data_IF_850356067789
#
_entry.id   IF_850356067789
#
_cell.length_a   1.000
_cell.length_b   1.000
_cell.length_c   1.000
_cell.angle_alpha   90.00
_cell.angle_beta   90.00
_cell.angle_gamma   90.00
#
_symmetry.space_group_name_H-M   'P 1'
#
loop_
_entity.id
_entity.type
_entity.pdbx_description
1 polymer ?
#
# COMPACT_ATOMS: atom_id res chain seq x y z
N UNK A 1 -4.00 4.07 7.78
CA UNK A 1 -3.43 4.00 6.73
C UNK A 1 -4.10 4.05 5.79
N UNK A 2 -4.05 4.52 4.58
CA UNK A 2 -4.55 5.07 3.29
C UNK A 2 -4.24 3.09 2.95
N UNK A 3 -5.67 2.94 2.41
CA UNK A 3 -5.73 1.43 1.43
C UNK A 3 -6.38 1.68 0.15
N UNK A 4 -6.50 0.63 -0.51
CA UNK A 4 -7.13 0.69 -2.07
C UNK A 4 -8.58 2.29 -1.60
N UNK A 5 -9.45 2.18 -1.16
CA UNK A 5 -10.70 3.23 -1.40
C UNK A 5 -9.77 4.96 -1.18
N UNK A 6 -9.29 4.63 -0.25
CA UNK A 6 -8.76 6.48 0.11
C UNK A 6 -7.62 6.75 -1.07
N UNK A 7 -7.00 5.55 -1.52
CA UNK A 7 -5.69 6.13 -2.41
C UNK A 7 -6.45 6.26 -3.96
N UNK A 8 -7.45 5.32 -3.91
CA UNK A 8 -8.76 5.82 -5.11
C UNK A 8 -9.18 7.15 -5.21
N UNK A 9 -9.61 7.78 -3.91
CA UNK A 9 -9.85 8.81 -3.77
C UNK A 9 -9.47 10.41 -3.94
N UNK A 10 -8.09 9.86 -2.95
CA UNK A 10 -7.01 10.71 -3.48
C UNK A 10 -6.90 11.05 -5.30
N UNK A 11 -6.83 9.99 -6.07
CA UNK A 11 -6.58 9.86 -7.65
C UNK A 11 -7.62 10.72 -8.02
N UNK A 12 -8.79 10.51 -7.41
CA UNK A 12 -10.25 11.50 -8.25
C UNK A 12 -9.58 13.14 -7.76
N UNK A 13 -9.27 13.05 -6.69
CA UNK A 13 -8.90 14.68 -6.09
C UNK A 13 -7.70 15.21 -7.50
N UNK A 14 -6.71 14.63 -7.19
CA UNK A 14 -5.55 14.68 -8.22
C UNK A 14 -6.03 15.04 -9.52
N UNK A 15 -6.84 13.78 -10.39
CA UNK A 15 -7.59 14.43 -11.40
C UNK A 15 -8.37 15.09 -11.62
N UNK A 16 -9.63 15.32 -11.09
CA UNK A 16 -10.13 16.63 -10.94
C UNK A 16 -9.73 17.90 -10.45
N UNK A 17 -8.31 18.19 -10.26
CA UNK A 17 -7.49 18.91 -9.67
C UNK A 17 -6.75 19.04 -11.27
N UNK A 18 -5.73 18.20 -11.30
CA UNK A 18 -4.48 18.30 -12.36
C UNK A 18 -4.57 18.03 -13.80
N UNK A 19 -6.10 17.40 -13.82
CA UNK A 19 -5.67 16.54 -15.64
C UNK A 19 -6.59 17.88 -16.17
N UNK A 20 -5.58 17.68 -17.57
CA UNK A 20 -5.33 18.99 -18.58
C UNK A 20 -4.24 20.11 -18.28
N UNK A 21 -4.18 19.78 -17.08
CA UNK A 21 -3.13 21.67 -16.41
C UNK A 21 -1.46 21.11 -17.00
N UNK A 22 -0.76 22.42 -17.15
CA UNK A 22 0.56 22.19 -17.07
C UNK A 22 1.21 22.73 -15.52
N UNK A 23 1.85 21.28 -15.49
CA UNK A 23 3.30 21.48 -14.23
C UNK A 23 3.76 23.32 -14.13
N UNK A 24 3.75 24.48 -14.27
CA UNK A 24 4.52 25.40 -14.06
C UNK A 24 5.58 25.25 -13.47
N UNK A 25 5.22 25.57 -11.52
CA UNK A 25 6.61 25.34 -11.18
C UNK A 25 6.60 23.93 -10.09
N UNK A 26 7.43 23.40 -9.50
CA UNK A 26 7.41 22.38 -8.29
C UNK A 26 8.29 23.09 -7.18
N UNK A 27 7.87 23.24 -6.10
CA UNK A 27 8.16 23.19 -4.69
C UNK A 27 8.49 22.20 -4.32
N UNK A 28 9.45 21.61 -3.84
CA UNK A 28 10.25 20.83 -3.36
C UNK A 28 11.18 20.83 -1.89
N UNK A 29 10.85 19.71 -1.08
CA UNK A 29 11.64 20.05 0.19
C UNK A 29 12.68 18.40 0.26
N UNK A 30 13.52 18.70 0.76
CA UNK A 30 14.40 17.64 0.83
C UNK A 30 14.12 16.52 1.66
N UNK A 31 14.09 15.17 1.27
CA UNK A 31 13.57 14.05 1.85
C UNK A 31 14.28 12.90 1.27
N UNK A 32 15.39 12.41 1.57
CA UNK A 32 16.11 11.30 0.90
C UNK A 32 15.17 9.67 1.29
N UNK A 33 14.24 9.87 1.79
CA UNK A 33 13.86 8.61 2.50
C UNK A 33 12.71 8.35 1.64
N UNK A 34 11.66 9.73 1.35
CA UNK A 34 10.14 10.28 0.57
C UNK A 34 10.57 9.92 -0.95
N UNK A 35 11.75 10.79 -1.12
CA UNK A 35 12.38 10.60 -2.41
C UNK A 35 13.24 9.72 -2.81
N UNK A 36 12.49 8.59 -3.46
CA UNK A 36 13.07 7.05 -3.18
C UNK A 36 13.72 6.78 -4.79
N UNK A 37 15.04 6.61 -4.74
CA UNK A 37 15.97 6.29 -5.74
C UNK A 37 16.12 7.91 -6.64
N UNK A 38 15.60 8.80 -6.36
CA UNK A 38 15.77 9.94 -6.78
C UNK A 38 16.30 11.15 -6.12
N UNK A 39 16.78 12.59 -6.49
CA UNK A 39 16.61 13.86 -5.60
C UNK A 39 15.25 14.40 -5.51
N UNK A 40 15.18 15.06 -4.78
CA UNK A 40 14.11 15.73 -4.99
C UNK A 40 14.04 16.97 -6.13
N UNK A 41 15.10 17.86 -6.45
CA UNK A 41 15.58 18.71 -7.58
C UNK A 41 15.58 18.14 -8.78
N UNK A 42 15.62 16.83 -8.80
CA UNK A 42 15.88 15.95 -10.17
C UNK A 42 14.49 15.60 -10.79
N UNK A 43 13.30 15.27 -9.69
CA UNK A 43 11.80 15.19 -9.28
C UNK A 43 11.20 16.26 -10.31
N UNK A 44 12.06 17.37 -9.35
CA UNK A 44 10.88 18.51 -9.56
C UNK A 44 11.48 19.42 -11.80
N UNK A 45 12.91 18.82 -11.66
CA UNK A 45 13.13 18.85 -12.82
C UNK A 45 12.33 18.26 -14.08
N UNK A 46 12.32 17.01 -14.13
CA UNK A 46 11.65 16.02 -14.84
C UNK A 46 10.22 16.83 -15.02
N UNK A 47 9.80 16.77 -13.89
CA UNK A 47 8.32 17.19 -14.35
C UNK A 47 7.69 18.45 -14.65
N UNK A 48 8.26 19.22 -14.59
CA UNK A 48 8.19 21.27 -14.57
C UNK A 48 8.48 21.10 -15.98
N UNK A 49 6.81 21.89 -16.54
CA UNK A 49 6.78 22.24 -17.87
C UNK A 49 5.40 20.99 -19.15
N UNK A 50 5.35 19.66 -18.21
CA UNK A 50 4.80 18.99 -18.25
C UNK A 50 3.38 19.02 -18.45
N UNK A 51 2.46 18.46 -19.12
CA UNK A 51 0.81 18.69 -19.28
C UNK A 51 0.30 17.38 -18.43
N UNK A 52 -0.53 16.98 -17.17
CA UNK A 52 -0.79 16.16 -16.41
C UNK A 52 -2.19 15.36 -17.48
N UNK A 53 -1.62 14.52 -18.41
CA UNK A 53 -2.39 13.77 -19.40
C UNK A 53 -2.83 12.81 -18.84
N UNK A 54 -3.18 12.11 -17.89
CA UNK A 54 -3.81 10.95 -16.96
C UNK A 54 -3.38 10.62 -15.74
N UNK A 55 -4.57 10.29 -14.85
CA UNK A 55 -3.83 9.90 -13.39
C UNK A 55 -4.18 8.38 -12.96
N UNK A 56 -3.65 7.94 -12.82
CA UNK A 56 -3.92 6.32 -12.68
C UNK A 56 -3.58 5.62 -11.05
N UNK A 57 -4.29 4.56 -10.96
CA UNK A 57 -4.40 3.41 -9.84
C UNK A 57 -3.93 2.41 -10.07
N UNK A 58 -2.84 1.69 -9.46
CA UNK A 58 -2.65 -0.04 -8.78
C UNK A 58 -2.39 -0.22 -7.44
N UNK A 59 -3.42 -0.80 -6.93
CA UNK A 59 -3.61 -1.22 -5.21
C UNK A 59 -3.44 -0.10 -4.09
N UNK A 60 -2.39 0.28 -3.91
CA UNK A 60 -2.04 1.66 -2.63
C UNK A 60 -1.22 2.41 -3.56
N UNK A 61 -0.74 1.87 -5.18
CA UNK A 61 0.22 3.53 -5.69
C UNK A 61 -0.48 3.76 -6.46
N UNK A 62 -0.35 5.33 -6.70
CA UNK A 62 -1.09 6.07 -7.57
C UNK A 62 0.17 7.35 -8.72
N UNK A 63 -0.31 7.14 -9.91
CA UNK A 63 0.93 7.87 -10.58
C UNK A 63 0.26 8.78 -11.50
N UNK A 64 1.05 9.07 -12.08
CA UNK A 64 0.65 10.85 -12.50
C UNK A 64 1.05 10.72 -14.46
N UNK A 65 0.66 10.32 -15.22
CA UNK A 65 0.74 10.26 -16.73
C UNK A 65 0.59 11.80 -17.42
N UNK A 66 2.45 11.96 -17.57
CA UNK A 66 2.76 13.37 -18.14
C UNK A 66 2.75 13.18 -19.31
N UNK A 67 2.44 14.37 -20.45
CA UNK A 67 2.47 14.57 -21.96
C UNK A 67 3.94 14.44 -21.82
N UNK A 68 5.15 14.20 -23.34
CA UNK A 68 5.94 14.05 -23.90
C UNK A 68 7.02 12.91 -23.62
N UNK A 69 8.47 12.95 -23.87
CA UNK A 69 9.28 12.44 -23.26
C UNK A 69 9.98 12.51 -21.94
N UNK A 70 9.86 11.31 -20.99
CA UNK A 70 10.25 11.33 -19.87
C UNK A 70 9.36 10.26 -18.94
N UNK A 71 9.99 10.14 -17.94
CA UNK A 71 9.40 9.46 -16.16
C UNK A 71 8.22 10.02 -16.24
N UNK A 72 7.51 9.55 -14.98
CA UNK A 72 5.97 9.68 -14.47
C UNK A 72 5.86 9.73 -13.14
N UNK A 73 5.79 10.60 -12.07
CA UNK A 73 5.56 10.42 -10.98
C UNK A 73 4.69 9.26 -10.51
N UNK A 74 5.46 8.44 -9.34
CA UNK A 74 4.67 7.24 -9.15
C UNK A 74 4.47 6.89 -7.87
N UNK A 75 3.56 7.29 -6.84
CA UNK A 75 3.43 8.01 -5.44
C UNK A 75 2.81 6.84 -4.61
N UNK A 76 3.32 6.68 -3.17
CA UNK A 76 2.63 5.96 -2.00
C UNK A 76 2.20 6.97 -1.27
N UNK A 77 1.31 6.81 -0.52
CA UNK A 77 1.21 7.34 0.70
C UNK A 77 1.04 7.02 2.03
N UNK A 78 1.89 5.64 2.08
CA UNK A 78 2.54 5.52 3.07
C UNK A 78 1.44 5.27 4.70
N UNK A 79 1.73 5.30 5.56
CA UNK A 79 0.57 5.14 6.80
C UNK A 79 -0.26 6.48 6.84
N UNK A 80 0.34 7.61 6.77
CA UNK A 80 -0.27 9.04 7.12
C UNK A 80 -0.06 10.40 5.99
N UNK A 81 0.49 9.90 4.64
CA UNK A 81 0.39 10.64 2.83
C UNK A 81 -0.75 11.07 2.82
N UNK A 82 -0.68 12.13 2.30
CA UNK A 82 -2.32 12.74 2.22
C UNK A 82 -1.86 13.65 0.56
N UNK A 83 -3.03 13.77 0.59
CA UNK A 83 -2.64 15.25 -0.87
C UNK A 83 -3.94 16.14 -0.32
N UNK A 84 -3.21 16.87 -0.69
CA UNK A 84 -4.13 18.28 -0.09
C UNK A 84 -4.08 19.83 -1.03
N UNK A 85 -5.44 20.24 -1.94
CA UNK A 85 -5.44 21.12 -2.75
C UNK A 85 -5.37 22.69 -1.83
N UNK A 86 -4.63 23.52 -2.27
CA UNK A 86 -4.82 25.05 -1.77
C UNK A 86 -5.97 25.53 -1.46
N UNK A 87 -6.52 26.08 -0.16
CA UNK A 87 -7.85 26.60 0.43
C UNK A 87 -8.95 25.27 0.63
N UNK A 88 -8.46 24.29 0.65
CA UNK A 88 -8.87 23.01 1.21
C UNK A 88 -8.39 22.32 2.07
N UNK A 89 -9.28 21.60 2.92
CA UNK A 89 -8.41 20.65 4.13
C UNK A 89 -8.12 19.56 3.16
N UNK A 90 -6.92 18.28 3.75
CA UNK A 90 -6.67 17.41 2.98
C UNK A 90 -7.42 16.53 3.62
N UNK A 91 -7.55 15.21 2.53
CA UNK A 91 -7.63 13.95 2.34
C UNK A 91 -7.31 13.20 3.30
N UNK A 92 -8.01 12.74 4.51
CA UNK A 92 -7.33 11.82 5.60
C UNK A 92 -7.95 10.80 5.93
N UNK A 93 -7.27 9.92 5.69
CA UNK A 93 -7.50 8.27 5.77
C UNK A 93 -8.34 8.41 7.47
N UNK A 94 -8.30 9.19 7.82
CA UNK A 94 -8.99 9.76 9.28
C UNK A 94 -9.12 10.46 10.29
N UNK A 95 -9.74 11.48 10.54
CA UNK A 95 -9.98 12.91 10.95
C UNK A 95 -9.22 12.26 12.10
N UNK A 96 -8.09 12.96 12.73
CA UNK A 96 -7.51 12.89 14.13
C UNK A 96 -8.26 14.05 14.73
N UNK A 97 -7.44 14.07 16.13
CA UNK A 97 -8.39 14.96 17.20
C UNK A 97 -8.46 16.46 16.68
N UNK A 98 -6.94 16.69 15.96
CA UNK A 98 -6.72 18.35 15.40
C UNK A 98 -7.68 18.36 13.90
N UNK A 99 -7.87 19.74 14.06
CA UNK A 99 -8.99 20.47 12.94
C UNK A 99 -8.00 20.34 11.59
N UNK A 100 -8.84 19.79 10.43
CA UNK A 100 -7.76 20.01 9.50
C UNK A 100 -7.70 21.41 9.26
N UNK A 101 -6.28 21.83 8.33
CA UNK A 101 -5.69 23.21 8.08
C UNK A 101 -5.96 23.61 6.83
N UNK A 102 -6.67 24.51 6.70
CA UNK A 102 -6.26 25.12 5.21
C UNK A 102 -5.15 26.08 4.94
N UNK A 103 -3.96 26.07 6.11
CA UNK A 103 -2.92 26.70 6.00
C UNK A 103 -1.78 26.29 4.88
N UNK A 104 -1.02 27.30 4.15
CA UNK A 104 -0.70 27.17 3.41
C UNK A 104 1.00 28.13 2.92
N UNK A 105 2.05 27.37 3.11
CA UNK A 105 2.58 25.99 2.42
C UNK A 105 2.14 24.69 3.69
N UNK A 106 1.29 23.96 3.59
CA UNK A 106 1.02 23.13 4.51
C UNK A 106 2.01 22.50 5.23
N UNK A 107 2.19 21.75 6.63
CA UNK A 107 3.30 21.28 7.29
C UNK A 107 3.34 20.15 6.75
N UNK A 108 4.62 19.24 6.83
CA UNK A 108 4.79 18.22 6.26
C UNK A 108 4.79 17.93 4.67
N UNK A 109 4.85 19.01 3.66
CA UNK A 109 5.15 18.78 2.53
C UNK A 109 6.14 18.47 1.96
N UNK A 110 6.35 17.34 1.17
CA UNK A 110 7.63 17.12 0.59
C UNK A 110 7.53 17.76 -0.68
N UNK A 111 6.41 17.82 -1.67
CA UNK A 111 6.30 18.71 -2.78
C UNK A 111 5.22 19.57 -2.56
N UNK A 112 5.00 20.68 -3.61
CA UNK A 112 4.22 21.53 -4.74
C UNK A 112 4.15 21.36 -5.65
N UNK A 113 2.59 21.06 -6.16
CA UNK A 113 2.41 21.49 -7.92
C UNK A 113 1.62 22.58 -8.25
N UNK A 114 2.27 23.58 -9.05
CA UNK A 114 1.37 24.71 -9.21
C UNK A 114 0.99 24.41 -10.52
N UNK A 115 -0.02 24.21 -10.93
CA UNK A 115 -1.04 23.93 -12.19
C UNK A 115 -1.55 24.93 -12.49
N UNK A 116 -1.54 25.04 -13.80
CA UNK A 116 -2.52 26.05 -14.74
C UNK A 116 -2.51 25.33 -15.96
N UNK A 117 -4.12 25.82 -16.24
CA UNK A 117 -4.78 25.35 -17.58
C UNK A 117 -4.67 26.82 -18.60
N UNK A 118 -5.21 26.85 -19.70
CA UNK A 118 -5.31 27.26 -20.79
C UNK A 118 -6.29 28.78 -20.26
N UNK A 119 -7.22 28.22 -19.66
CA UNK A 119 -8.70 29.47 -19.15
C UNK A 119 -8.44 29.25 -17.84
N UNK A 120 -8.02 28.45 -16.81
CA UNK A 120 -8.68 28.35 -15.72
C UNK A 120 -7.72 29.00 -14.32
N UNK A 121 -8.16 29.40 -13.11
CA UNK A 121 -7.66 29.90 -11.73
C UNK A 121 -6.28 28.86 -11.71
N UNK A 122 -5.07 29.13 -11.39
CA UNK A 122 -4.06 28.02 -10.99
C UNK A 122 -4.29 27.72 -9.96
N UNK A 123 -3.93 26.42 -9.56
CA UNK A 123 -4.47 25.41 -8.71
C UNK A 123 -3.17 24.94 -8.45
N UNK A 124 -3.01 24.67 -6.79
CA UNK A 124 -1.85 24.30 -6.05
C UNK A 124 -2.20 23.25 -5.47
N UNK A 125 -1.31 21.84 -5.66
CA UNK A 125 -1.34 20.21 -4.91
C UNK A 125 -0.38 20.17 -4.05
N UNK A 126 -0.56 19.67 -2.79
CA UNK A 126 0.47 19.37 -2.19
C UNK A 126 0.54 17.97 -1.56
N UNK A 127 1.59 17.11 -1.92
CA UNK A 127 1.84 16.19 -1.37
C UNK A 127 2.83 16.63 0.15
N UNK A 128 1.56 15.61 1.22
CA UNK A 128 2.04 15.56 2.73
C UNK A 128 2.33 14.27 3.06
N UNK A 129 3.79 14.14 4.04
CA UNK A 129 4.32 13.17 4.64
C UNK A 129 4.87 12.93 6.01
N UNK A 130 3.88 13.14 6.82
CA UNK A 130 4.32 13.23 8.60
C UNK A 130 4.98 12.45 9.13
N UNK A 131 5.29 10.94 8.67
CA UNK A 131 5.65 10.13 9.11
C UNK A 131 7.19 9.34 8.08
N UNK A 132 7.02 10.19 6.87
CA UNK A 132 8.46 9.65 6.30
C UNK A 132 8.30 8.25 5.46
N UNK A 133 6.86 7.57 5.73
CA UNK A 133 6.66 5.98 5.18
C UNK A 133 5.89 6.42 3.51
N UNK A 134 5.58 7.65 3.08
CA UNK A 134 5.29 7.89 1.85
C UNK A 134 6.48 7.59 0.80
N UNK A 135 6.48 7.05 -0.25
CA UNK A 135 7.16 6.97 -1.90
C UNK A 135 7.06 7.93 -2.76
N UNK A 136 7.85 8.44 -3.19
CA UNK A 136 7.97 9.47 -4.31
C UNK A 136 8.77 8.79 -5.24
N UNK A 137 8.70 8.29 -6.80
CA UNK A 137 9.29 7.55 -7.84
C UNK A 137 9.11 8.53 -8.62
N UNK A 138 10.37 8.38 -9.97
CA UNK A 138 10.17 7.96 -11.32
C UNK A 138 10.44 6.76 -12.18
N UNK A 139 9.23 6.97 -12.68
CA UNK A 139 9.11 5.41 -13.81
C UNK A 139 9.03 5.95 -15.20
N UNK A 140 9.77 5.14 -15.97
CA UNK A 140 9.32 5.47 -17.54
C UNK A 140 8.20 5.14 -17.89
N UNK A 141 7.79 3.83 -17.70
CA UNK A 141 6.38 3.29 -17.87
C UNK A 141 5.96 2.26 -16.32
N UNK A 142 5.08 3.20 -15.52
CA UNK A 142 4.67 3.03 -14.44
C UNK A 142 3.61 1.60 -14.17
N UNK A 143 2.82 1.19 -15.65
CA UNK A 143 2.15 -0.04 -15.20
C UNK A 143 3.43 -1.88 -15.25
N UNK A 144 4.48 -0.98 -15.85
CA UNK A 144 5.88 -2.00 -16.19
C UNK A 144 6.84 -2.29 -15.37
N UNK A 145 7.07 -1.38 -14.71
CA UNK A 145 7.97 -0.97 -13.51
C UNK A 145 7.63 -1.12 -11.96
N UNK A 146 8.62 -1.45 -11.04
CA UNK A 146 8.31 -1.36 -9.86
C UNK A 146 8.39 0.01 -9.77
N UNK A 147 7.19 0.40 -9.01
CA UNK A 147 6.61 -1.11 -7.65
C UNK A 147 5.41 -1.33 -8.28
N UNK A 148 4.86 -1.32 -9.25
CA UNK A 148 3.57 -1.43 -9.76
C UNK A 148 3.89 -3.20 -10.38
N UNK A 149 4.94 -3.16 -11.08
CA UNK A 149 5.23 -4.58 -12.21
C UNK A 149 5.16 -5.77 -10.91
N UNK A 150 5.43 -5.08 -9.72
CA UNK A 150 5.85 -6.87 -8.48
C UNK A 150 4.37 -7.01 -7.69
N UNK A 151 3.22 -5.77 -8.11
CA UNK A 151 2.24 -6.28 -7.26
C UNK A 151 1.11 -7.18 -7.78
N UNK A 152 0.58 -7.83 -7.06
CA UNK A 152 -0.38 -8.85 -6.96
C UNK A 152 -1.86 -8.19 -7.89
N UNK A 153 -2.84 -9.03 -7.75
CA UNK A 153 -4.08 -8.46 -8.18
C UNK A 153 -4.84 -7.64 -7.93
N UNK A 154 -5.33 -6.51 -8.56
CA UNK A 154 -6.00 -5.29 -7.91
C UNK A 154 -7.49 -5.38 -7.85
N UNK A 155 -8.32 -5.27 -7.01
CA UNK A 155 -9.83 -6.13 -6.56
C UNK A 155 -10.78 -5.36 -7.43
N UNK A 156 -10.09 -3.88 -8.32
CA UNK A 156 -11.21 -3.15 -8.96
C UNK A 156 -10.66 -3.50 -10.12
N UNK A 157 -9.44 -3.59 -10.15
CA UNK A 157 -8.98 -3.31 -12.07
C UNK A 157 -8.91 -4.83 -12.64
N UNK A 158 -8.19 -5.19 -11.96
CA UNK A 158 -7.52 -6.78 -12.23
C UNK A 158 -7.68 -8.01 -11.43
N UNK A 159 -8.93 -7.79 -10.82
CA UNK A 159 -9.47 -9.50 -9.94
C UNK A 159 -9.71 -10.69 -11.34
N UNK A 160 -9.19 -11.26 -10.38
CA UNK A 160 -8.89 -12.75 -11.36
C UNK A 160 -10.12 -13.53 -11.57
N UNK A 161 -10.59 -14.39 -12.32
CA UNK A 161 -11.59 -15.44 -12.57
C UNK A 161 -11.80 -15.92 -10.89
N UNK A 162 -12.76 -16.23 -10.79
CA UNK A 162 -13.11 -17.70 -9.58
C UNK A 162 -11.86 -18.83 -9.86
N UNK A 163 -12.25 -19.42 -10.95
CA UNK A 163 -11.49 -20.59 -11.17
C UNK A 163 -10.24 -20.33 -11.23
N UNK A 164 -9.71 -19.50 -11.22
CA UNK A 164 -8.47 -18.77 -11.54
C UNK A 164 -7.89 -18.01 -9.48
N UNK A 165 -8.77 -17.46 -9.26
CA UNK A 165 -7.98 -17.41 -8.03
C UNK A 165 -8.29 -18.59 -6.94
N UNK A 166 -9.31 -19.20 -6.88
CA UNK A 166 -9.35 -20.69 -6.08
C UNK A 166 -8.19 -21.27 -6.05
N UNK A 167 -7.20 -21.71 -7.04
CA UNK A 167 -6.23 -22.07 -7.12
C UNK A 167 -4.86 -20.95 -6.60
N UNK A 168 -5.22 -20.00 -6.62
CA UNK A 168 -4.16 -18.95 -6.27
C UNK A 168 -4.00 -19.02 -4.78
N UNK A 169 -5.05 -19.19 -3.86
CA UNK A 169 -5.30 -18.87 -2.42
C UNK A 169 -5.02 -20.63 -1.79
N UNK A 170 -5.78 -21.80 -2.19
CA UNK A 170 -5.31 -22.84 -2.00
C UNK A 170 -4.13 -23.48 -2.03
N UNK A 171 -3.33 -22.81 -2.90
CA UNK A 171 -2.09 -23.10 -2.86
C UNK A 171 -0.92 -22.75 -1.31
N UNK A 172 -1.36 -21.70 -0.66
CA UNK A 172 -0.95 -21.37 0.18
C UNK A 172 -1.48 -21.84 1.87
N UNK A 173 -0.02 -21.94 2.57
CA UNK A 173 -0.38 -22.48 3.47
C UNK A 173 -0.32 -21.54 4.74
N UNK A 174 -0.06 -20.14 4.35
CA UNK A 174 -0.38 -19.01 5.38
C UNK A 174 -1.59 -18.95 5.56
N UNK A 175 -2.12 -18.31 7.07
CA UNK A 175 -3.63 -17.81 7.46
C UNK A 175 -3.87 -16.69 6.88
N UNK A 176 -5.56 -16.95 6.01
CA UNK A 176 -5.93 -15.88 5.07
C UNK A 176 -5.73 -14.66 5.12
N UNK A 177 -5.71 -14.20 6.39
CA UNK A 177 -5.90 -12.77 6.73
C UNK A 177 -4.49 -12.16 6.47
N UNK A 178 -3.36 -13.17 6.40
CA UNK A 178 -1.88 -12.65 6.29
C UNK A 178 -2.14 -12.77 4.70
N UNK A 179 -2.37 -13.48 4.22
CA UNK A 179 -2.63 -13.97 2.52
C UNK A 179 -3.16 -12.67 1.73
N UNK A 180 -4.33 -11.94 2.50
CA UNK A 180 -4.76 -10.82 1.73
C UNK A 180 -4.16 -9.75 2.07
N UNK A 181 -3.07 -9.34 3.48
CA UNK A 181 -2.34 -8.39 3.53
C UNK A 181 -1.00 -8.17 2.23
N UNK A 182 -0.85 -9.55 1.86
CA UNK A 182 0.44 -9.71 0.77
C UNK A 182 0.17 -8.56 -0.59
N UNK A 183 1.23 -7.93 -0.18
CA UNK A 183 0.94 -6.95 -1.73
C UNK A 183 1.17 -7.51 -3.04
N UNK A 184 2.01 -8.75 -2.95
CA UNK A 184 2.21 -9.47 -4.30
C UNK A 184 0.42 -10.57 -4.45
N UNK A 185 0.03 -10.64 -3.91
CA UNK A 185 -1.08 -11.78 -4.16
C UNK A 185 -2.08 -10.33 -4.20
N UNK A 186 -3.03 -9.39 -3.04
CA UNK A 186 -3.91 -8.74 -3.69
C UNK A 186 -3.06 -6.95 -3.02
N UNK A 187 -3.36 -6.24 -4.56
CA UNK A 187 -2.48 -4.92 -4.71
C UNK A 187 -3.53 -4.21 -4.11
N UNK A 188 -3.89 -3.51 -2.56
CA UNK A 188 -4.68 -2.75 -2.38
C UNK A 188 -5.14 -2.59 -1.08
N UNK A 189 -4.85 -4.44 -0.58
CA UNK A 189 -6.06 -4.98 0.34
C UNK A 189 -5.33 -4.34 1.98
N UNK A 190 -5.60 -4.07 2.62
CA UNK A 190 -4.71 -3.03 3.62
C UNK A 190 -5.89 -4.04 5.46
N UNK A 191 -5.61 -3.56 6.96
CA UNK A 191 -5.68 -4.36 7.69
C UNK A 191 -7.57 -4.30 7.94
N UNK A 192 -7.96 -2.59 7.52
CA UNK A 192 -9.30 -2.57 7.46
C UNK A 192 -10.22 -3.43 6.50
N UNK A 193 -9.96 -3.13 5.35
CA UNK A 193 -10.22 -4.21 4.24
C UNK A 193 -10.13 -5.59 4.02
N UNK A 194 -9.12 -6.31 4.67
CA UNK A 194 -9.26 -7.16 5.19
C UNK A 194 -10.30 -7.86 6.01
N UNK A 195 -9.75 -7.45 7.31
CA UNK A 195 -10.91 -7.66 8.26
C UNK A 195 -12.74 -8.02 7.87
N UNK A 196 -13.40 -6.57 7.18
CA UNK A 196 -14.35 -6.72 6.81
C UNK A 196 -15.01 -7.20 5.56
N UNK A 197 -13.58 -7.78 4.63
CA UNK A 197 -14.32 -8.89 3.46
C UNK A 197 -14.29 -10.45 4.35
N UNK A 198 -13.39 -10.24 5.33
CA UNK A 198 -13.39 -11.86 6.33
C UNK A 198 -14.89 -12.03 7.01
N UNK A 199 -15.20 -10.80 7.49
CA UNK A 199 -16.53 -10.78 8.33
C UNK A 199 -17.41 -11.05 7.25
N UNK A 200 -17.51 -10.29 6.07
CA UNK A 200 -18.30 -10.65 4.80
C UNK A 200 -18.53 -12.29 4.46
N UNK A 201 -17.58 -12.58 4.35
CA UNK A 201 -16.80 -13.96 4.05
C UNK A 201 -17.32 -14.87 5.24
N UNK A 202 -18.03 -14.83 5.96
CA UNK A 202 -17.82 -15.73 7.38
C UNK A 202 -16.26 -16.01 7.83
N UNK A 203 -15.21 -15.64 7.36
CA UNK A 203 -14.18 -16.91 7.39
C UNK A 203 -13.51 -16.18 8.66
N UNK A 204 -12.72 -17.15 9.49
CA UNK A 204 -11.69 -16.84 10.63
C UNK A 204 -10.34 -16.30 10.27
N UNK A 205 -10.20 -15.10 10.47
CA UNK A 205 -8.66 -14.31 10.50
C UNK A 205 -7.82 -15.70 10.44
N UNK A 206 -7.35 -16.18 11.47
CA UNK A 206 -6.71 -17.81 11.16
C UNK A 206 -6.56 -18.81 10.51
N UNK A 207 -8.09 -19.05 9.73
CA UNK A 207 -8.07 -20.03 8.74
C UNK A 207 -7.16 -20.57 7.56
N UNK A 208 -6.55 -21.47 7.36
CA UNK A 208 -5.29 -21.79 6.80
C UNK A 208 -5.78 -21.67 5.04
N UNK A 209 -5.05 -21.02 4.25
CA UNK A 209 -5.85 -20.65 3.03
C UNK A 209 -5.87 -22.21 2.34
N UNK A 210 -5.53 -23.30 2.51
CA UNK A 210 -5.51 -24.83 2.05
C UNK A 210 -6.28 -25.68 2.72
N UNK A 211 -6.76 -24.72 3.46
CA UNK A 211 -8.27 -25.40 4.35
C UNK A 211 -9.64 -24.67 3.62
N UNK A 212 -9.66 -23.58 2.95
CA UNK A 212 -10.87 -23.27 2.57
C UNK A 212 -11.36 -23.66 1.57
N UNK A 213 -12.89 -23.63 2.22
CA UNK A 213 -13.97 -25.28 0.96
C UNK A 213 -14.11 -23.70 -0.19
N UNK A 214 -14.90 -24.88 -1.27
CA UNK A 214 -14.99 -24.36 -2.41
C UNK A 214 -16.33 -22.97 -2.57
N UNK A 215 -17.22 -22.96 -1.19
CA UNK A 215 -18.67 -21.91 -1.16
C UNK A 215 -17.79 -21.16 -0.04
N UNK A 216 -16.21 -20.97 0.63
CA UNK A 216 -15.62 -19.69 1.44
C UNK A 216 -14.82 -19.34 0.43
N UNK A 217 -14.21 -19.70 -0.75
CA UNK A 217 -13.51 -19.41 -1.92
C UNK A 217 -14.16 -18.22 -2.88
N UNK A 218 -16.01 -18.79 -2.74
CA UNK A 218 -16.23 -18.48 -3.77
C UNK A 218 -17.01 -17.03 -3.03
N UNK A 219 -17.33 -16.95 -1.69
CA UNK A 219 -17.52 -15.86 -0.98
C UNK A 219 -16.52 -14.88 -0.72
N UNK A 220 -15.37 -15.44 -0.61
CA UNK A 220 -14.02 -14.79 -0.69
C UNK A 220 -13.86 -13.70 -1.86
N UNK A 221 -13.97 -14.40 -2.95
CA UNK A 221 -13.98 -13.42 -4.33
C UNK A 221 -14.87 -12.31 -4.12
N UNK A 222 -16.41 -12.78 -4.12
CA UNK A 222 -17.29 -11.91 -4.47
C UNK A 222 -17.05 -10.93 -3.17
N UNK A 223 -16.73 -10.87 -1.93
CA UNK A 223 -16.75 -10.10 -0.80
C UNK A 223 -15.17 -9.02 -0.87
N UNK A 224 -13.83 -9.61 -1.68
CA UNK A 224 -13.09 -8.92 -2.05
C UNK A 224 -13.78 -7.77 -2.90
N UNK A 225 -14.34 -8.18 -3.90
CA UNK A 225 -14.88 -6.66 -4.88
C UNK A 225 -15.79 -6.11 -4.38
N UNK A 226 -16.97 -6.49 -3.62
CA UNK A 226 -18.14 -5.79 -2.66
C UNK A 226 -17.19 -5.00 -1.94
N UNK A 227 -16.70 -5.50 -0.90
CA UNK A 227 -15.71 -4.56 0.20
C UNK A 227 -15.46 -3.34 -0.64
N UNK A 228 -14.65 -3.47 -1.67
CA UNK A 228 -13.72 -2.72 -2.55
C UNK A 228 -14.39 -1.30 -3.02
N UNK A 229 -15.66 -2.14 -3.89
CA UNK A 229 -16.15 -1.02 -4.85
C UNK A 229 -17.35 -0.64 -3.90
N UNK A 230 -17.92 -0.71 -3.03
CA UNK A 230 -18.66 -0.13 -1.93
C UNK A 230 -17.72 0.98 -1.04
N UNK A 231 -17.60 0.61 -0.75
CA UNK A 231 -15.97 1.59 0.02
C UNK A 231 -15.69 2.60 -1.04
N UNK A 232 -14.93 2.30 -2.33
CA UNK A 232 -14.76 3.35 -3.26
C UNK A 232 -15.91 3.90 -3.86
N UNK A 233 -17.33 3.46 -3.62
CA UNK A 233 -18.96 4.25 -4.40
C UNK A 233 -18.91 4.99 -3.11
N UNK A 234 -18.38 5.13 -1.96
CA UNK A 234 -18.44 5.53 -0.43
C UNK A 234 -17.41 6.76 -0.44
N UNK A 235 -16.37 6.98 -1.89
CA UNK A 235 -15.74 8.07 -1.58
C UNK A 235 -14.61 7.73 -0.80
N UNK A 236 -14.85 6.66 0.05
CA UNK A 236 -13.80 6.34 1.47
C UNK A 236 -14.18 7.14 2.65
N UNK A 237 -15.11 8.04 2.32
CA UNK A 237 -16.04 8.78 3.33
C UNK A 237 -16.77 7.85 4.59
N UNK A 238 -15.82 7.29 5.82
CA UNK A 238 -16.20 6.01 6.27
C UNK A 238 -17.57 6.78 6.97
N UNK A 239 -18.02 7.50 6.94
CA UNK A 239 -19.79 7.70 7.59
C UNK A 239 -20.26 7.41 7.02
N UNK A 240 -20.34 6.87 5.64
CA UNK A 240 -21.21 6.75 4.68
C UNK A 240 -21.05 5.38 4.14
N UNK A 241 -20.19 4.29 5.24
CA UNK A 241 -20.04 3.13 5.42
C UNK A 241 -21.18 2.77 6.25
N UNK A 242 -22.16 1.54 5.64
CA UNK A 242 -23.53 0.66 6.06
C UNK A 242 -22.96 0.52 7.36
N UNK A 243 -23.83 1.06 8.26
CA UNK A 243 -24.16 0.93 10.15
C UNK A 243 -23.21 -0.65 10.69
N UNK A 244 -23.66 -1.49 9.69
CA UNK A 244 -23.44 -3.04 9.74
C UNK A 244 -22.19 -3.90 10.23
N UNK A 245 -21.51 -2.82 8.96
CA UNK A 245 -19.98 -3.11 8.67
C UNK A 245 -19.10 -3.35 10.03
N UNK A 246 -17.58 -4.21 10.26
CA UNK A 246 -17.39 -4.26 11.08
C UNK A 246 -16.22 -2.99 11.15
N UNK A 247 -15.97 -2.17 10.26
CA UNK A 247 -15.19 -1.32 10.05
C UNK A 247 -15.60 -0.22 11.28
N UNK A 248 -17.09 -0.31 10.96
CA UNK A 248 -17.61 1.11 12.70
C UNK A 248 -17.30 0.73 13.67
N UNK A 249 -17.01 -1.09 14.20
CA UNK A 249 -17.25 -1.33 15.59
C UNK A 249 -15.83 -1.69 15.46
N UNK A 250 -14.93 -1.84 14.68
CA UNK A 250 -13.22 -2.84 15.11
C UNK A 250 -12.34 -1.94 15.82
N UNK A 251 -12.80 -0.43 16.03
CA UNK A 251 -11.52 0.04 16.38
C UNK A 251 -11.68 0.49 18.16
N UNK A 252 -12.34 -0.22 18.77
CA UNK A 252 -12.58 -0.27 20.24
C UNK A 252 -11.42 -1.31 20.98
N UNK A 253 -10.08 -2.04 20.71
CA UNK A 253 -9.70 -3.06 21.12
C UNK A 253 -8.84 -2.36 22.37
N UNK A 254 -9.46 -3.03 23.84
CA UNK A 254 -8.98 -2.60 24.80
C UNK A 254 -10.42 -1.28 25.64
N UNK A 255 -10.75 -0.90 24.89
CA UNK A 255 -11.81 -0.45 25.40
C UNK A 255 -13.11 -0.80 26.40
N UNK A 256 -13.50 -0.12 27.65
CA UNK A 256 -15.34 -0.48 27.74
C UNK A 256 -16.38 -0.17 27.26
N UNK A 257 -16.01 0.71 26.09
CA UNK A 257 -17.48 0.96 25.20
C UNK A 257 -17.46 -0.16 24.62
N UNK A 258 -19.32 -0.74 24.78
CA UNK A 258 -19.65 -1.74 23.80
C UNK A 258 -19.80 -1.45 22.56
N UNK A 259 -19.35 -2.04 21.20
CA UNK A 259 -20.31 -1.93 20.12
C UNK A 259 -21.55 -2.18 20.02
N UNK A 260 -22.07 -1.59 18.93
CA UNK A 260 -23.69 -1.78 18.59
C UNK A 260 -23.66 -2.72 17.50
N UNK A 261 -22.98 -3.75 17.18
CA UNK A 261 -22.88 -4.63 16.22
C UNK A 261 -23.74 -5.41 16.45
N UNK A 262 -24.38 -6.12 15.86
CA UNK A 262 -25.93 -6.99 15.95
C UNK A 262 -25.53 -8.25 14.86
N UNK A 263 -25.86 -9.63 15.27
CA UNK A 263 -25.62 -10.60 14.61
C UNK A 263 -26.89 -10.34 13.58
N UNK A 264 -27.16 -11.40 12.79
CA UNK A 264 -28.05 -11.30 11.61
C UNK A 264 -29.64 -11.55 12.58
N UNK A 265 -29.32 -12.68 13.67
CA UNK A 265 -30.49 -12.68 14.62
C UNK A 265 -30.92 -11.40 15.21
N UNK A 266 -30.15 -10.26 15.63
CA UNK A 266 -30.57 -9.15 15.89
C UNK A 266 -29.92 -8.88 17.44
N UNK A 267 -29.13 -10.10 17.63
CA UNK A 267 -28.16 -10.30 19.22
C UNK A 267 -27.19 -9.33 18.98
N UNK A 268 -27.14 -9.09 20.05
CA UNK A 268 -25.50 -7.84 20.25
C UNK A 268 -24.42 -9.52 19.59
N UNK A 269 -23.66 -8.83 18.84
CA UNK A 269 -22.42 -9.79 18.22
C UNK A 269 -21.22 -9.48 19.26
N UNK A 270 -19.87 -10.32 19.25
CA UNK A 270 -19.19 -9.98 20.21
C UNK A 270 -17.97 -10.23 19.07
N UNK A 271 -17.23 -9.15 19.38
CA UNK A 271 -15.95 -8.54 18.55
C UNK A 271 -14.76 -8.96 19.48
N UNK A 272 -14.16 -10.17 18.82
CA UNK A 272 -12.71 -10.63 19.89
C UNK A 272 -11.82 -9.52 18.25
N UNK A 273 -10.35 -9.66 19.01
CA UNK A 273 -8.98 -9.10 18.30
C UNK A 273 -7.71 -9.52 18.89
N UNK A 274 -7.22 -10.58 17.84
CA UNK A 274 -6.20 -11.12 17.12
C UNK A 274 -5.04 -10.78 16.78
N UNK A 275 -3.81 -11.32 16.47
CA UNK A 275 -2.67 -10.73 15.55
C UNK A 275 -2.48 -11.67 14.88
N UNK A 276 -3.10 -11.49 13.56
CA UNK A 276 -2.53 -12.65 12.05
C UNK A 276 -1.60 -11.69 11.10
N UNK A 277 -0.77 -12.35 10.77
CA UNK A 277 0.39 -11.69 9.84
C UNK A 277 1.21 -10.17 10.71
N UNK A 278 0.86 -10.42 11.75
CA UNK A 278 1.93 -9.10 12.76
C UNK A 278 0.95 -8.05 12.71
N UNK A 279 -0.47 -8.11 12.62
CA UNK A 279 -1.45 -6.85 12.50
C UNK A 279 -2.70 -7.33 13.18
N UNK A 280 -3.02 -6.43 13.88
CA UNK A 280 -3.98 -6.94 14.97
C UNK A 280 -5.45 -7.03 13.99
N UNK A 281 -6.18 -7.97 14.27
CA UNK A 281 -7.53 -8.48 13.53
C UNK A 281 -9.17 -8.39 14.41
N UNK A 282 -9.52 -7.47 13.73
CA UNK A 282 -10.66 -7.67 14.47
C UNK A 282 -12.05 -9.06 13.54
N UNK A 283 -12.50 -9.43 14.63
CA UNK A 283 -13.50 -10.00 14.09
C UNK A 283 -14.74 -10.67 14.60
N UNK A 284 -15.87 -11.64 14.38
CA UNK A 284 -17.02 -11.55 15.29
C UNK A 284 -17.08 -12.87 15.16
N UNK A 285 -17.07 -13.47 16.89
CA UNK A 285 -16.86 -15.03 17.28
C UNK A 285 -18.33 -15.67 16.61
N UNK A 286 -18.78 -15.19 16.76
CA UNK A 286 -20.57 -16.00 16.51
C UNK A 286 -20.17 -16.40 14.91
N UNK A 287 -19.73 -15.35 14.19
CA UNK A 287 -19.98 -15.39 12.72
C UNK A 287 -18.81 -16.45 11.88
N UNK A 288 -17.33 -16.34 12.24
CA UNK A 288 -16.18 -16.48 11.83
C UNK A 288 -15.59 -17.73 12.56
N UNK A 289 -16.09 -18.80 12.71
CA UNK A 289 -15.10 -20.10 13.49
C UNK A 289 -14.30 -20.49 12.40
N UNK A 290 -13.17 -20.67 13.50
CA UNK A 290 -12.09 -21.15 13.26
C UNK A 290 -12.21 -22.53 13.03
N UNK A 291 -12.17 -23.41 11.83
CA UNK A 291 -12.01 -24.90 11.35
C UNK A 291 -11.82 -25.69 11.88
N UNK A 292 -12.36 -26.87 12.52
CA UNK A 292 -11.81 -28.02 13.66
C UNK A 292 -10.45 -28.70 13.06
N UNK A 293 -9.67 -28.45 11.64
CA UNK A 293 -8.79 -29.03 11.67
C UNK A 293 -7.91 -28.32 11.55
N UNK A 294 -7.42 -27.40 12.96
CA UNK A 294 -6.20 -26.74 13.03
C UNK A 294 -6.01 -27.38 14.65
N UNK A 295 -4.74 -28.67 15.15
CA UNK A 295 -4.42 -28.68 16.14
C UNK A 295 -3.86 -27.50 16.45
N UNK A 296 -4.11 -27.22 18.15
CA UNK A 296 -2.57 -26.10 17.81
C UNK A 296 -0.97 -26.53 17.85
N UNK A 297 -1.02 -27.54 18.38
CA UNK A 297 0.27 -27.95 18.13
C UNK A 297 1.43 -27.90 16.70
N UNK A 298 0.58 -27.82 15.69
CA UNK A 298 0.16 -27.67 14.06
C UNK A 298 1.19 -26.45 13.97
N UNK A 299 0.17 -25.00 14.68
CA UNK A 299 0.37 -23.48 14.61
C UNK A 299 1.76 -23.53 15.66
N UNK A 300 2.39 -24.33 15.80
CA UNK A 300 4.22 -23.80 16.37
C UNK A 300 5.14 -23.91 15.27
N UNK A 301 5.03 -25.45 14.84
CA UNK A 301 5.90 -25.59 13.37
C UNK A 301 5.97 -25.00 12.23
N UNK A 302 4.88 -24.50 11.74
CA UNK A 302 4.23 -23.90 10.41
C UNK A 302 4.43 -22.53 11.17
N UNK A 303 4.70 -21.91 11.51
CA UNK A 303 5.28 -20.42 11.74
C UNK A 303 6.36 -20.22 10.66
N UNK A 304 7.64 -21.01 11.03
CA UNK A 304 8.91 -21.02 10.14
C UNK A 304 8.20 -21.39 8.53
N UNK A 305 7.67 -22.26 8.84
CA UNK A 305 7.11 -22.17 6.74
C UNK A 305 6.10 -21.04 6.01
N UNK A 306 5.11 -20.80 7.49
CA UNK A 306 4.03 -19.65 6.79
C UNK A 306 4.95 -18.24 6.36
N UNK A 307 6.11 -18.06 7.03
CA UNK A 307 7.00 -17.06 7.08
C UNK A 307 7.65 -16.89 5.52
N UNK A 308 7.58 -18.27 5.12
CA UNK A 308 8.28 -18.64 3.60
C UNK A 308 7.37 -18.32 2.37
N UNK A 309 5.99 -18.46 2.43
CA UNK A 309 5.09 -18.37 1.72
C UNK A 309 4.37 -16.95 1.67
N UNK A 310 4.82 -16.00 2.10
CA UNK A 310 4.66 -14.87 2.32
C UNK A 310 5.37 -13.69 2.04
N UNK A 311 5.96 -13.10 1.35
CA UNK A 311 6.31 -11.94 1.01
C UNK A 311 6.89 -11.14 2.61
N UNK A 312 7.89 -10.34 2.75
CA UNK A 312 8.08 -10.08 4.31
C UNK A 312 7.01 -8.76 3.99
N UNK A 313 6.41 -8.75 5.22
CA UNK A 313 5.40 -7.34 5.23
C UNK A 313 6.74 -5.72 6.08
N UNK A 314 7.60 -5.96 4.82
CA UNK A 314 8.08 -4.86 5.21
C UNK A 314 7.43 -3.62 4.26
N UNK A 315 6.75 -2.48 5.26
CA UNK A 315 6.63 -0.79 4.74
C UNK A 315 7.82 0.02 4.07
N UNK A 316 9.23 -1.53 3.97
CA UNK A 316 10.41 -1.21 3.75
C UNK A 316 10.49 -1.61 2.28
N UNK A 317 10.15 -0.86 1.43
CA UNK A 317 10.27 -1.24 -0.24
C UNK A 317 12.24 -1.84 -0.17
N UNK A 318 12.42 -3.20 -0.21
CA UNK A 318 14.09 -3.45 -0.10
C UNK A 318 14.74 -3.10 -1.24
N UNK A 319 15.96 -2.23 -1.36
CA UNK A 319 16.79 -1.42 -2.16
C UNK A 319 17.00 -2.84 -2.55
N UNK A 320 16.78 -3.40 -3.90
CA UNK A 320 17.69 -4.64 -4.85
C UNK A 320 18.66 -3.20 -5.09
N UNK A 321 19.63 -3.38 -4.75
CA UNK A 321 20.81 -2.77 -5.52
C UNK A 321 21.26 -3.65 -6.82
N UNK A 322 21.38 -3.38 -8.02
CA UNK A 322 21.74 -4.57 -8.93
C UNK A 322 23.11 -4.02 -8.69
N UNK A 323 23.82 -4.85 -8.00
CA UNK A 323 25.32 -5.12 -8.18
C UNK A 323 25.59 -6.22 -9.68
N UNK A 324 26.03 -5.21 -10.46
CA UNK A 324 26.96 -5.58 -11.71
C UNK A 324 27.70 -6.08 -11.60
N UNK A 325 27.45 -7.66 -12.40
CA UNK A 325 28.93 -8.51 -12.29
C UNK A 325 30.01 -7.98 -12.80
N UNK A 326 31.04 -7.65 -11.97
CA UNK A 326 32.54 -7.56 -12.04
C UNK A 326 32.80 -8.84 -12.53
N UNK A 327 33.53 -9.36 -13.48
CA UNK A 327 34.81 -10.35 -14.28
C UNK A 327 35.53 -10.37 -13.85
N UNK A 328 36.42 -10.99 -12.56
CA UNK A 328 37.46 -11.02 -12.09
C UNK A 328 37.62 -11.45 -13.57
N UNK A 329 38.99 -10.98 -14.21
CA UNK A 329 40.16 -11.20 -14.68
C UNK A 329 41.32 -11.89 -14.16
N UNK A 330 41.45 -12.85 -14.34
CA UNK A 330 42.82 -13.61 -13.82
C UNK A 330 43.85 -13.02 -13.67
N UNK A 331 45.09 -11.87 -12.91
CA UNK A 331 46.08 -11.75 -13.13
C UNK A 331 47.38 -13.15 -12.82
N UNK A 332 48.06 -12.99 -13.43
CA UNK A 332 49.26 -14.06 -13.66
C UNK A 332 50.06 -13.82 -13.02
N UNK A 333 50.76 -14.57 -11.88
CA UNK A 333 51.65 -15.02 -11.11
C UNK A 333 53.19 -14.43 -11.40
N UNK A 334 53.69 -13.17 -10.99
CA UNK A 334 54.97 -13.11 -10.91
C UNK A 334 55.79 -12.77 -9.64
N UNK A 335 56.52 -13.03 -9.13
CA UNK A 335 57.39 -13.55 -7.99
C UNK A 335 58.68 -12.74 -7.95
N UNK A 336 58.88 -11.56 -7.34
CA UNK A 336 60.15 -10.97 -7.14
C UNK A 336 60.54 -11.12 -5.81
N UNK A 337 61.07 -11.73 -5.38
CA UNK A 337 61.95 -12.12 -4.16
C UNK A 337 63.05 -10.26 -4.18
N UNK A 338 63.04 -9.42 -3.35
CA UNK A 338 64.37 -8.95 -2.92
C UNK A 338 65.48 -9.62 -2.30
N UNK A 339 66.90 -9.14 -2.58
CA UNK A 339 68.16 -9.18 -1.92
C UNK A 339 68.21 -8.58 -0.96
N UNK A 340 69.32 -8.73 -0.22
CA UNK A 340 69.54 -8.17 0.99
C UNK A 340 71.12 -7.30 0.51
N UNK A 341 70.85 -5.89 1.21
CA UNK A 341 72.26 -5.19 1.29
C UNK A 341 73.43 -5.84 2.16
N UNK A 342 74.65 -5.75 1.76
CA UNK A 342 75.49 -5.46 2.61
C UNK A 342 76.74 -4.87 1.93
N UNK A 343 77.72 -3.42 2.13
CA UNK A 343 78.92 -3.21 1.54
C UNK A 343 79.19 -2.42 3.37
N UNK A 344 80.00 -3.26 4.10
CA UNK A 344 81.47 -2.31 4.83
C UNK A 344 82.11 -2.61 4.59
N UNK A 345 82.96 -1.49 4.99
CA UNK A 345 84.49 -1.08 5.27
C UNK A 345 84.45 -0.26 6.30
N UNK A 346 85.11 -0.40 7.86
CA UNK A 346 86.00 -0.63 8.19
C UNK A 346 85.61 -0.94 9.69
#
# INVERSE_FOLDING_TARGET
>A
MPELPEVEETVRLVRNTALGKSIQSVETVEDTIVFAGITHEDFAKEITGRKVVNVGRYGKVFYIELDGVGRMPVLHLGMTGAIQVKGFPPILYKEGKRKASTEWPPKFMKFILHLSGETDVEAQLAFLDPRRLGRIRLCASPMTEPPISILGFDPILTMPSLDEFKPMVTKRRCPIKALLLDQTFSAGIGNWVADEVLYHARIHPEQRCDTLMADQLSELHMQIQHVCKTAVGAHADDSKFPSEWLFKHRWGKGKREKHTLKLPSGEPATIKWITVGGRTSAYVTELQKLGSSINKEDLQEDEEHADSDLTPLSDEATIITTTGSKRKTQSSNSGARRSKRRARPS
#
